data_IF_353873504176
#
_entry.id   IF_353873504176
#
_cell.length_a   1.000
_cell.length_b   1.000
_cell.length_c   1.000
_cell.angle_alpha   90.00
_cell.angle_beta   90.00
_cell.angle_gamma   90.00
#
_symmetry.space_group_name_H-M   'P 1'
#
loop_
_entity.id
_entity.type
_entity.pdbx_description
1 polymer ?
#
# COMPACT_ATOMS: atom_id res chain seq x y z
N UNK A 1 44.29 -76.95 33.46
CA UNK A 1 44.88 -76.18 32.48
C UNK A 1 44.25 -75.42 32.29
N UNK A 2 44.44 -74.14 32.67
CA UNK A 2 43.44 -72.45 32.18
C UNK A 2 44.05 -72.52 30.65
N UNK A 3 42.60 -72.48 29.58
CA UNK A 3 42.29 -72.16 28.31
C UNK A 3 41.61 -70.93 27.96
N UNK A 4 42.63 -69.99 27.91
CA UNK A 4 42.06 -68.34 27.31
C UNK A 4 41.10 -68.28 26.14
N UNK A 5 39.77 -67.71 26.30
CA UNK A 5 39.27 -67.41 24.97
C UNK A 5 39.17 -66.28 24.40
N UNK A 6 39.29 -66.08 22.95
CA UNK A 6 39.02 -64.64 22.49
C UNK A 6 37.66 -64.76 21.90
N UNK A 7 37.78 -63.15 22.09
CA UNK A 7 36.19 -62.62 21.86
C UNK A 7 35.73 -62.70 20.45
N UNK A 8 34.72 -62.91 20.05
CA UNK A 8 34.06 -62.77 19.18
C UNK A 8 33.62 -61.80 18.09
N UNK A 9 33.21 -61.04 17.62
CA UNK A 9 33.13 -59.36 16.96
C UNK A 9 31.34 -59.96 17.35
N UNK A 10 30.52 -58.96 17.18
CA UNK A 10 28.97 -58.76 16.57
C UNK A 10 28.84 -58.79 15.17
N UNK A 11 27.74 -59.79 14.55
CA UNK A 11 28.05 -59.41 12.85
C UNK A 11 26.58 -58.48 12.60
N UNK A 12 26.99 -58.05 11.85
CA UNK A 12 25.62 -57.49 10.79
C UNK A 12 25.45 -58.12 9.14
N UNK A 13 24.57 -58.49 8.54
CA UNK A 13 23.77 -59.37 7.82
C UNK A 13 24.09 -59.28 6.05
N UNK A 14 23.78 -60.42 6.18
CA UNK A 14 24.05 -60.08 4.38
C UNK A 14 22.95 -59.74 3.40
N UNK A 15 23.10 -59.48 2.13
CA UNK A 15 22.05 -59.06 1.51
C UNK A 15 21.01 -60.09 1.00
N UNK A 16 20.19 -59.76 0.30
CA UNK A 16 19.52 -60.83 -0.91
C UNK A 16 18.59 -60.24 -2.01
N UNK A 17 19.31 -60.44 -3.34
CA UNK A 17 19.26 -60.30 -4.27
C UNK A 17 17.56 -60.48 -5.19
N UNK A 18 16.99 -59.76 -5.62
CA UNK A 18 15.75 -60.38 -7.30
C UNK A 18 15.04 -60.95 -6.65
N UNK A 19 13.97 -60.84 -7.58
CA UNK A 19 12.97 -60.32 -9.16
C UNK A 19 11.36 -59.81 -8.72
N UNK A 20 10.76 -59.41 -9.67
CA UNK A 20 9.42 -58.14 -9.55
C UNK A 20 8.07 -58.82 -9.61
N UNK A 21 7.50 -58.27 -9.38
CA UNK A 21 6.06 -57.35 -10.35
C UNK A 21 5.55 -56.34 -10.43
N UNK A 22 5.36 -55.78 -11.28
CA UNK A 22 3.92 -55.04 -11.66
C UNK A 22 4.20 -53.71 -11.84
N UNK A 23 4.16 -52.48 -12.96
CA UNK A 23 3.90 -51.41 -13.38
C UNK A 23 2.73 -50.66 -11.91
N UNK A 24 3.61 -49.60 -11.20
CA UNK A 24 2.88 -48.29 -10.70
C UNK A 24 2.90 -47.29 -11.42
N UNK A 25 1.78 -46.14 -11.87
CA UNK A 25 2.15 -45.20 -12.58
C UNK A 25 2.82 -43.95 -11.05
N UNK A 26 3.14 -42.93 -11.52
CA UNK A 26 3.63 -41.80 -10.75
C UNK A 26 2.24 -41.34 -10.41
N UNK A 27 2.84 -40.91 -8.75
CA UNK A 27 1.76 -40.16 -7.91
C UNK A 27 2.03 -38.65 -8.51
N UNK A 28 0.36 -38.07 -8.02
CA UNK A 28 0.46 -36.74 -8.25
C UNK A 28 1.20 -35.69 -7.42
N UNK A 29 1.51 -34.87 -7.06
CA UNK A 29 2.37 -33.88 -6.10
C UNK A 29 0.77 -33.03 -5.88
N UNK A 30 0.22 -33.18 -4.47
CA UNK A 30 -0.79 -32.66 -3.92
C UNK A 30 -0.43 -31.80 -2.94
N UNK A 31 -0.44 -30.78 -2.59
CA UNK A 31 -0.85 -30.08 -1.39
C UNK A 31 -0.10 -30.32 0.01
N UNK A 32 0.23 -29.28 0.50
CA UNK A 32 0.73 -28.86 1.71
C UNK A 32 0.96 -27.08 2.35
N UNK A 33 0.40 -26.62 3.31
CA UNK A 33 -0.40 -26.00 3.93
C UNK A 33 -0.83 -25.00 4.33
N UNK A 34 -2.09 -24.50 4.83
CA UNK A 34 -2.56 -23.35 5.21
C UNK A 34 -2.82 -22.99 6.63
N UNK A 35 -2.50 -22.20 7.33
CA UNK A 35 -2.84 -21.92 8.64
C UNK A 35 -4.42 -22.05 9.08
N UNK A 36 -4.71 -22.59 10.50
CA UNK A 36 -6.08 -22.93 11.32
C UNK A 36 -7.11 -21.84 11.49
N UNK A 37 -8.30 -22.34 11.16
CA UNK A 37 -9.11 -21.44 11.33
C UNK A 37 -9.39 -21.24 12.95
N UNK A 38 -10.12 -20.58 14.03
CA UNK A 38 -10.97 -21.19 15.05
C UNK A 38 -12.43 -20.85 15.20
N UNK A 39 -12.70 -22.34 15.72
CA UNK A 39 -14.17 -22.24 15.76
C UNK A 39 -15.27 -22.03 16.17
N UNK A 40 -16.31 -21.65 15.06
CA UNK A 40 -17.87 -22.24 15.93
C UNK A 40 -18.45 -20.80 16.22
N UNK A 41 -19.45 -20.34 14.69
CA UNK A 41 -20.84 -19.78 15.28
C UNK A 41 -21.19 -20.03 13.50
N UNK A 42 -22.17 -20.70 13.70
CA UNK A 42 -23.17 -20.79 12.71
C UNK A 42 -24.18 -19.81 12.35
N UNK A 43 -24.43 -19.41 10.79
CA UNK A 43 -25.47 -18.34 10.33
C UNK A 43 -26.77 -18.68 10.23
N UNK A 44 -27.52 -18.34 10.56
CA UNK A 44 -29.30 -18.57 11.07
C UNK A 44 -29.52 -19.12 9.44
N UNK A 45 -30.02 -19.87 8.76
CA UNK A 45 -30.91 -20.34 8.12
C UNK A 45 -32.23 -19.34 7.64
N UNK A 46 -31.95 -18.46 6.14
CA UNK A 46 -32.99 -18.07 5.96
C UNK A 46 -34.23 -19.00 5.62
N UNK A 47 -35.86 -18.62 6.04
CA UNK A 47 -36.57 -19.55 5.92
C UNK A 47 -36.91 -18.62 4.41
N UNK A 48 -37.73 -20.14 3.74
CA UNK A 48 -37.64 -20.50 1.94
C UNK A 48 -38.76 -18.84 2.25
N UNK A 49 -38.94 -17.79 1.42
CA UNK A 49 -40.05 -17.08 1.25
C UNK A 49 -41.18 -17.55 0.49
N UNK A 50 -42.01 -18.09 0.70
CA UNK A 50 -43.18 -18.79 0.32
C UNK A 50 -44.18 -16.87 -0.33
N UNK A 51 -44.13 -17.17 -1.39
CA UNK A 51 -44.96 -15.76 -1.77
C UNK A 51 -46.50 -15.80 -1.52
N UNK A 52 -46.79 -14.92 -0.73
CA UNK A 52 -48.65 -15.37 -0.36
C UNK A 52 -48.88 -13.99 -1.86
N UNK A 53 -50.11 -15.06 -2.54
CA UNK A 53 -50.85 -14.11 -3.71
C UNK A 53 -51.46 -13.08 -3.17
N UNK A 54 -51.23 -12.12 -3.82
CA UNK A 54 -52.17 -10.73 -3.08
C UNK A 54 -53.58 -10.95 -3.94
N UNK A 55 -54.25 -10.34 -2.89
CA UNK A 55 -56.46 -10.40 -3.26
C UNK A 55 -56.43 -9.62 -4.56
N UNK A 56 -56.76 -10.07 -5.23
CA UNK A 56 -57.21 -9.50 -6.73
C UNK A 56 -58.63 -8.43 -6.84
N UNK A 57 -58.29 -7.29 -6.40
CA UNK A 57 -59.64 -6.46 -7.28
C UNK A 57 -60.08 -6.02 -8.80
N UNK A 58 -60.80 -6.89 -9.29
CA UNK A 58 -61.25 -6.92 -10.67
C UNK A 58 -61.60 -5.27 -10.85
N UNK A 59 -60.48 -4.28 -10.83
CA UNK A 59 -60.45 -2.77 -11.78
C UNK A 59 -61.21 -2.98 -13.39
N UNK A 60 -61.96 -2.24 -13.98
CA UNK A 60 -62.86 -2.32 -15.33
C UNK A 60 -61.49 -1.62 -16.31
N UNK A 61 -61.15 -2.23 -17.24
CA UNK A 61 -60.40 -1.99 -18.38
C UNK A 61 -60.30 -0.83 -19.13
N UNK A 62 -59.67 -0.04 -18.92
CA UNK A 62 -59.45 1.14 -20.08
C UNK A 62 -58.54 1.19 -20.55
N UNK A 63 -58.21 0.94 -21.73
CA UNK A 63 -56.65 0.56 -22.76
C UNK A 63 -56.22 2.12 -22.47
N UNK A 64 -55.03 1.99 -22.26
CA UNK A 64 -53.99 3.25 -22.21
C UNK A 64 -53.09 3.45 -23.58
N UNK A 65 -53.21 4.49 -24.23
CA UNK A 65 -52.83 4.59 -25.30
C UNK A 65 -51.42 4.52 -25.39
N UNK A 66 -50.67 3.63 -26.08
CA UNK A 66 -49.27 3.60 -26.26
C UNK A 66 -48.45 4.24 -26.75
N UNK A 67 -47.93 4.80 -26.38
CA UNK A 67 -46.77 5.92 -26.61
C UNK A 67 -45.24 4.92 -27.12
N UNK A 68 -45.02 5.20 -28.40
CA UNK A 68 -43.55 3.99 -28.23
C UNK A 68 -42.51 4.68 -27.54
N UNK A 69 -41.95 3.73 -27.06
CA UNK A 69 -41.01 4.08 -26.02
C UNK A 69 -39.26 4.09 -27.22
N UNK A 70 -38.86 5.44 -27.52
CA UNK A 70 -37.92 6.02 -27.99
C UNK A 70 -36.45 5.69 -27.49
N UNK A 71 -36.01 4.58 -27.82
CA UNK A 71 -34.94 3.78 -27.30
C UNK A 71 -33.71 4.68 -27.58
N UNK A 72 -33.33 5.83 -26.55
CA UNK A 72 -31.82 6.65 -27.16
C UNK A 72 -30.35 5.21 -26.68
N UNK A 73 -29.87 5.45 -27.74
CA UNK A 73 -28.63 4.65 -27.71
C UNK A 73 -28.03 4.62 -26.55
N UNK A 74 -27.48 3.68 -25.86
CA UNK A 74 -26.87 3.75 -24.34
C UNK A 74 -25.14 4.17 -24.84
N UNK A 75 -25.03 5.13 -24.36
CA UNK A 75 -23.42 6.02 -24.80
C UNK A 75 -22.82 4.83 -24.15
N UNK A 76 -21.59 4.43 -24.57
CA UNK A 76 -20.47 4.00 -24.03
C UNK A 76 -19.57 4.30 -23.55
N UNK A 77 -19.74 4.62 -22.04
CA UNK A 77 -18.65 5.76 -21.58
C UNK A 77 -17.96 5.20 -21.59
N UNK A 78 -16.93 6.00 -21.77
CA UNK A 78 -15.31 5.32 -21.44
C UNK A 78 -14.95 4.67 -20.40
N UNK A 79 -14.31 3.31 -20.07
CA UNK A 79 -14.06 2.92 -19.14
C UNK A 79 -13.05 3.15 -18.34
N UNK A 80 -13.77 3.84 -16.90
CA UNK A 80 -12.97 4.81 -15.88
C UNK A 80 -11.35 4.18 -15.54
N UNK A 81 -9.96 5.39 -15.80
CA UNK A 81 -9.29 4.97 -15.93
C UNK A 81 -8.55 4.38 -14.51
N UNK A 82 -8.17 3.51 -14.60
CA UNK A 82 -8.35 2.86 -12.59
C UNK A 82 -6.64 4.09 -12.20
N UNK A 83 -7.84 4.39 -10.92
CA UNK A 83 -6.63 4.86 -9.83
C UNK A 83 -5.27 4.60 -10.05
N UNK A 84 -4.20 4.99 -10.32
CA UNK A 84 -2.89 4.94 -10.16
C UNK A 84 -1.60 5.69 -9.08
N UNK A 85 -2.95 6.07 -8.09
CA UNK A 85 -2.06 6.55 -6.80
C UNK A 85 -0.87 8.42 -7.56
N UNK A 86 -1.59 8.41 -8.24
CA UNK A 86 -0.80 9.72 -8.76
C UNK A 86 -0.96 11.33 -8.20
N UNK A 87 -2.18 10.83 -7.45
CA UNK A 87 -3.11 12.71 -6.95
C UNK A 87 -1.68 12.86 -6.06
N UNK A 88 -1.58 11.62 -4.95
CA UNK A 88 -0.62 11.83 -3.65
C UNK A 88 0.78 12.54 -4.18
N UNK A 89 1.47 12.34 -5.03
CA UNK A 89 2.31 12.54 -5.79
C UNK A 89 2.29 14.21 -5.96
N UNK A 90 1.37 14.68 -7.04
CA UNK A 90 0.80 15.77 -7.33
C UNK A 90 1.07 16.59 -6.58
N UNK A 91 0.31 16.34 -5.26
CA UNK A 91 0.05 17.24 -3.94
C UNK A 91 1.64 17.75 -3.70
N UNK A 92 2.66 16.97 -3.60
CA UNK A 92 4.14 17.01 -4.07
C UNK A 92 4.57 18.71 -4.50
N UNK A 93 3.73 18.66 -5.50
CA UNK A 93 4.09 20.35 -6.21
C UNK A 93 4.02 21.36 -5.67
N UNK A 94 2.82 21.31 -4.16
CA UNK A 94 2.76 22.70 -3.85
C UNK A 94 3.46 23.23 -2.93
N UNK A 95 4.87 22.38 -2.88
CA UNK A 95 6.01 22.83 -2.62
C UNK A 95 6.76 23.97 -3.57
N UNK A 96 6.11 24.10 -4.88
CA UNK A 96 6.70 25.36 -5.83
C UNK A 96 6.00 26.43 -5.74
N UNK A 97 5.06 27.05 -4.61
CA UNK A 97 4.39 27.74 -4.43
C UNK A 97 5.37 28.89 -3.73
N UNK A 98 5.93 30.33 -4.37
CA UNK A 98 6.58 31.13 -4.27
C UNK A 98 6.50 31.81 -2.77
N UNK A 99 6.10 30.77 -1.59
CA UNK A 99 5.96 31.77 -0.65
C UNK A 99 6.80 31.07 0.77
N UNK A 100 7.98 31.68 1.05
CA UNK A 100 8.66 31.05 1.49
C UNK A 100 8.57 29.90 3.28
N UNK A 101 8.52 28.47 2.80
CA UNK A 101 8.42 27.70 3.75
C UNK A 101 6.60 26.57 3.87
N UNK A 102 5.79 28.11 3.52
CA UNK A 102 4.86 27.70 3.25
C UNK A 102 3.93 26.37 2.35
N UNK A 103 4.80 26.60 1.36
CA UNK A 103 4.79 25.62 -0.28
C UNK A 103 4.92 24.30 0.28
N UNK A 104 6.24 24.02 1.07
CA UNK A 104 6.66 23.30 1.04
C UNK A 104 5.92 21.87 2.16
N UNK A 105 5.43 23.04 3.41
CA UNK A 105 4.96 22.14 5.07
C UNK A 105 3.56 22.40 4.01
N UNK A 106 2.31 23.12 3.35
CA UNK A 106 1.64 22.57 2.86
C UNK A 106 1.52 21.04 1.75
N UNK A 107 2.61 21.08 0.91
CA UNK A 107 3.11 19.73 0.22
C UNK A 107 3.27 18.49 1.36
N UNK A 108 3.83 18.37 2.16
CA UNK A 108 4.09 17.52 3.51
C UNK A 108 2.90 17.43 3.85
N UNK A 109 2.10 17.94 4.05
CA UNK A 109 1.03 18.05 4.87
C UNK A 109 -0.03 17.16 3.94
N UNK A 110 -0.35 17.84 2.42
CA UNK A 110 -1.42 17.47 1.89
C UNK A 110 -0.75 15.93 1.39
N UNK A 111 0.42 15.54 1.01
CA UNK A 111 0.68 13.86 0.41
C UNK A 111 0.74 13.35 1.61
N UNK A 112 0.28 13.74 2.86
CA UNK A 112 0.41 13.17 4.12
C UNK A 112 -1.41 12.80 4.44
N UNK A 113 -2.10 13.58 4.03
CA UNK A 113 -3.71 13.60 4.40
C UNK A 113 -3.97 12.79 3.28
N UNK A 114 -3.32 12.91 1.87
CA UNK A 114 -4.03 12.11 0.53
C UNK A 114 -3.40 10.75 0.66
N UNK A 115 -3.17 10.43 1.53
CA UNK A 115 -2.67 8.80 2.08
C UNK A 115 -3.50 8.39 2.81
N UNK A 116 -4.50 9.01 3.46
CA UNK A 116 -5.67 8.22 4.15
C UNK A 116 -7.10 8.31 3.08
N UNK A 117 -7.11 8.94 2.21
CA UNK A 117 -8.21 9.17 1.50
C UNK A 117 -7.47 7.85 0.38
N UNK A 118 -6.68 7.31 0.22
CA UNK A 118 -5.96 6.59 -0.84
C UNK A 118 -6.49 5.05 0.01
N UNK A 119 -6.76 4.41 0.75
CA UNK A 119 -6.35 3.28 1.44
C UNK A 119 -7.83 2.17 1.28
N UNK A 120 -8.54 3.15 0.49
CA UNK A 120 -9.94 2.29 0.02
C UNK A 120 -9.60 2.22 -1.70
N UNK A 121 -8.54 2.09 -2.17
CA UNK A 121 -8.40 1.89 -3.31
C UNK A 121 -6.84 0.76 -3.19
N UNK A 122 -7.31 -0.61 -3.68
CA UNK A 122 -6.11 -1.83 -3.02
C UNK A 122 -5.21 -1.58 -4.67
N UNK A 123 -4.44 -2.84 -4.82
CA UNK A 123 -3.17 -2.88 -5.39
C UNK A 123 -1.96 -1.51 -5.52
N UNK A 124 -1.43 -1.61 -6.99
CA UNK A 124 -0.40 0.03 -7.52
C UNK A 124 -1.06 0.77 -6.51
N UNK A 125 -2.22 1.50 -6.57
CA UNK A 125 -2.80 2.62 -6.92
C UNK A 125 -2.33 3.24 -5.15
N UNK A 126 -3.24 2.08 -4.33
CA UNK A 126 -2.55 1.98 -2.73
C UNK A 126 -1.65 2.08 -2.20
N UNK A 127 -0.04 1.21 -2.92
CA UNK A 127 1.02 1.01 -2.80
C UNK A 127 1.48 2.33 -3.18
N UNK A 128 1.40 3.48 -3.75
CA UNK A 128 2.00 4.44 -4.37
C UNK A 128 1.88 5.69 -3.50
N UNK A 129 0.21 5.30 -2.93
CA UNK A 129 -0.47 6.85 -2.14
C UNK A 129 0.25 6.33 -0.46
N UNK A 130 0.37 4.93 -0.53
CA UNK A 130 1.17 5.06 1.11
C UNK A 130 2.59 5.65 0.68
N UNK A 131 3.41 5.45 0.05
CA UNK A 131 4.82 5.77 -0.45
C UNK A 131 4.62 6.98 -0.52
N UNK A 132 3.95 7.58 -1.20
CA UNK A 132 3.93 9.28 -1.00
C UNK A 132 3.47 9.96 0.31
N UNK A 133 2.51 9.04 1.22
CA UNK A 133 2.13 10.16 2.17
C UNK A 133 3.37 9.51 3.18
N UNK A 134 3.83 8.22 3.33
CA UNK A 134 4.84 7.99 4.34
C UNK A 134 6.34 8.87 3.97
N UNK A 135 6.55 9.31 2.98
CA UNK A 135 7.81 10.36 2.43
C UNK A 135 6.79 11.74 2.62
N UNK A 136 5.73 12.29 2.17
CA UNK A 136 4.99 13.53 2.75
C UNK A 136 5.14 13.35 3.91
N UNK A 137 5.25 12.57 5.07
CA UNK A 137 5.14 12.63 6.65
C UNK A 137 6.70 13.02 6.74
N UNK A 138 7.40 11.99 6.21
CA UNK A 138 8.67 12.17 6.53
C UNK A 138 9.51 13.90 6.31
N UNK A 139 9.00 14.03 5.11
CA UNK A 139 9.63 15.33 4.67
C UNK A 139 9.43 16.47 5.69
N UNK A 140 7.80 16.56 5.94
CA UNK A 140 7.10 17.08 6.92
C UNK A 140 7.98 17.23 8.17
N UNK A 141 8.08 16.27 8.99
CA UNK A 141 8.96 15.81 9.84
C UNK A 141 10.08 17.04 9.80
N UNK A 142 10.74 16.67 8.91
CA UNK A 142 12.12 17.12 8.95
C UNK A 142 12.27 17.90 8.70
N UNK A 143 11.39 19.02 7.73
CA UNK A 143 11.87 20.02 7.16
C UNK A 143 10.78 21.18 8.38
N UNK A 144 10.19 20.85 9.56
CA UNK A 144 9.67 20.80 10.80
C UNK A 144 10.50 21.48 11.25
N UNK A 145 11.19 20.20 11.50
CA UNK A 145 12.91 20.19 12.83
C UNK A 145 13.58 21.22 11.96
N UNK A 146 14.23 21.35 10.96
CA UNK A 146 15.34 22.27 10.26
C UNK A 146 14.41 23.84 10.45
N UNK A 147 13.30 24.02 10.28
CA UNK A 147 12.67 25.30 10.12
C UNK A 147 12.90 25.87 11.92
N UNK A 148 12.41 24.95 12.73
CA UNK A 148 12.18 25.11 13.82
C UNK A 148 14.20 25.67 14.66
N UNK A 149 14.75 24.64 14.30
CA UNK A 149 16.07 24.90 14.62
C UNK A 149 16.94 25.94 13.95
N UNK A 150 16.39 26.30 12.68
CA UNK A 150 16.73 27.50 11.72
C UNK A 150 16.72 29.02 12.74
N UNK A 151 15.34 29.05 13.06
CA UNK A 151 14.61 30.26 14.03
C UNK A 151 15.79 29.99 15.28
N UNK A 152 15.25 28.59 16.36
CA UNK A 152 16.58 28.96 17.56
C UNK A 152 17.29 29.84 17.41
N UNK A 153 18.87 29.06 16.07
CA UNK A 153 19.69 29.22 15.83
C UNK A 153 19.96 31.38 15.57
N UNK A 154 19.21 31.54 14.62
CA UNK A 154 19.01 32.36 14.30
C UNK A 154 19.09 33.83 15.47
N UNK A 155 17.54 33.25 16.24
CA UNK A 155 17.24 34.39 17.27
C UNK A 155 18.37 34.25 18.81
N UNK A 156 18.58 33.39 18.92
CA UNK A 156 20.05 33.06 20.27
C UNK A 156 21.27 33.08 19.56
N UNK A 157 21.79 33.19 18.42
CA UNK A 157 23.03 34.03 18.12
C UNK A 157 22.89 35.55 17.67
N UNK A 158 21.49 35.86 17.27
CA UNK A 158 22.58 37.30 16.99
C UNK A 158 20.87 37.82 18.01
N UNK A 159 20.78 37.51 18.98
CA UNK A 159 20.08 38.29 20.58
C UNK A 159 20.90 39.75 21.29
N UNK A 160 21.79 39.42 21.49
CA UNK A 160 22.92 40.45 21.69
C UNK A 160 23.48 41.37 20.86
N UNK A 161 24.40 40.83 19.95
CA UNK A 161 25.09 41.61 18.63
C UNK A 161 24.64 40.82 17.20
N UNK A 162 24.55 41.43 16.19
CA UNK A 162 24.67 40.84 14.84
C UNK A 162 25.66 39.82 14.41
N UNK A 163 25.61 38.75 14.34
CA UNK A 163 26.11 37.85 13.44
C UNK A 163 26.94 37.92 12.46
N UNK A 164 28.17 38.20 12.84
CA UNK A 164 29.40 38.30 11.67
C UNK A 164 29.80 37.68 10.24
N UNK A 165 28.75 36.40 10.39
CA UNK A 165 29.04 35.30 9.36
C UNK A 165 27.28 34.77 9.56
N UNK A 166 27.51 33.73 7.49
CA UNK A 166 26.02 33.11 7.84
C UNK A 166 26.05 31.45 8.69
N UNK A 167 27.31 31.29 8.90
CA UNK A 167 27.49 29.91 9.71
C UNK A 167 27.73 30.30 10.74
N UNK A 168 26.98 29.56 11.76
CA UNK A 168 26.42 28.73 11.84
C UNK A 168 24.87 28.58 11.33
N UNK A 169 24.35 29.80 11.81
CA UNK A 169 22.79 29.98 11.39
C UNK A 169 21.91 29.76 10.37
N UNK A 170 23.24 29.71 8.88
CA UNK A 170 22.67 29.03 7.60
C UNK A 170 22.62 27.61 7.77
N UNK A 171 23.41 26.66 8.41
CA UNK A 171 23.37 25.53 8.04
C UNK A 171 22.02 24.65 8.20
N UNK A 172 21.01 24.92 9.26
CA UNK A 172 19.64 24.14 8.73
C UNK A 172 18.63 24.72 7.89
N UNK A 173 18.85 26.42 7.42
CA UNK A 173 18.25 26.43 6.24
C UNK A 173 19.09 26.33 4.84
N UNK A 174 20.47 26.08 4.57
CA UNK A 174 20.83 25.46 3.61
C UNK A 174 20.62 23.60 3.44
N UNK A 175 20.58 22.98 4.43
CA UNK A 175 19.92 21.73 4.34
C UNK A 175 18.68 21.35 4.37
N UNK A 176 17.58 22.89 4.66
CA UNK A 176 15.98 22.48 4.45
C UNK A 176 16.26 22.87 2.83
N UNK A 177 16.55 23.62 1.87
CA UNK A 177 16.78 24.18 0.64
C UNK A 177 17.36 22.93 0.03
N UNK A 178 18.00 21.73 0.35
CA UNK A 178 18.47 21.13 -0.60
C UNK A 178 17.86 19.28 -0.28
N UNK A 179 17.21 19.08 0.59
CA UNK A 179 15.97 18.35 1.33
C UNK A 179 14.91 18.96 0.20
N UNK A 180 14.39 20.27 -0.01
CA UNK A 180 13.84 21.08 -0.37
C UNK A 180 13.91 20.25 -2.33
N UNK A 181 14.68 20.33 -2.74
CA UNK A 181 15.24 20.43 -4.17
C UNK A 181 15.28 18.66 -4.15
N UNK A 182 15.57 18.12 -3.12
CA UNK A 182 15.24 16.56 -2.85
C UNK A 182 14.32 15.85 -3.11
N UNK A 183 12.79 16.43 -2.76
CA UNK A 183 11.62 16.47 -2.55
C UNK A 183 11.15 16.44 -3.82
N UNK A 184 11.35 17.83 -4.30
CA UNK A 184 10.60 17.85 -5.75
C UNK A 184 11.45 16.72 -7.11
N UNK A 185 12.52 16.51 -6.72
CA UNK A 185 12.81 15.30 -7.60
C UNK A 185 12.23 14.06 -7.20
N UNK A 186 11.85 13.58 -6.17
CA UNK A 186 10.85 12.26 -5.53
C UNK A 186 9.71 12.01 -5.99
N UNK A 187 9.35 13.27 -5.83
CA UNK A 187 7.79 13.87 -6.16
C UNK A 187 7.43 13.38 -8.05
N UNK A 188 8.67 14.38 -8.65
CA UNK A 188 8.09 13.95 -10.03
C UNK A 188 8.80 12.48 -10.53
N UNK A 189 9.58 11.90 -9.66
CA UNK A 189 10.19 10.31 -9.75
C UNK A 189 8.84 9.69 -9.46
N UNK A 190 8.26 9.75 -8.27
CA UNK A 190 6.79 9.31 -8.12
C UNK A 190 5.35 9.48 -8.91
N UNK A 191 5.49 10.50 -9.36
CA UNK A 191 4.41 10.75 -10.71
C UNK A 191 4.79 10.24 -12.10
N UNK A 192 6.11 9.54 -12.07
CA UNK A 192 6.57 9.35 -13.66
C UNK A 192 6.06 7.83 -13.39
N UNK A 193 6.83 7.17 -12.45
CA UNK A 193 5.97 5.64 -11.63
C UNK A 193 5.15 5.64 -11.27
N UNK A 194 4.38 6.13 -11.23
CA UNK A 194 3.09 5.55 -10.69
C UNK A 194 1.96 6.44 -11.75
N UNK A 195 1.88 7.40 -12.85
CA UNK A 195 1.68 7.26 -14.54
C UNK A 195 1.72 6.05 -15.10
N UNK A 196 3.14 5.32 -15.05
CA UNK A 196 3.83 3.98 -15.89
C UNK A 196 2.92 2.79 -15.34
N UNK A 197 2.20 2.98 -13.91
CA UNK A 197 1.33 2.07 -13.37
C UNK A 197 2.19 1.16 -12.32
N UNK A 198 3.66 1.48 -12.11
CA UNK A 198 4.82 0.63 -11.11
C UNK A 198 4.87 1.45 -9.99
N UNK A 199 5.17 0.56 -9.04
CA UNK A 199 4.99 0.90 -7.37
C UNK A 199 6.18 1.71 -7.32
N UNK A 200 6.02 2.69 -6.40
CA UNK A 200 7.47 3.81 -5.93
C UNK A 200 8.00 3.13 -4.67
N UNK A 201 8.80 3.02 -4.46
CA UNK A 201 9.43 2.54 -2.97
C UNK A 201 10.50 3.07 -2.92
N UNK A 202 10.58 4.24 -2.04
CA UNK A 202 11.28 5.51 -1.39
C UNK A 202 11.94 4.34 -0.27
N UNK A 203 13.07 4.07 -0.32
CA UNK A 203 13.84 3.46 0.53
C UNK A 203 14.36 4.80 1.73
N UNK A 204 13.91 5.56 1.73
CA UNK A 204 14.69 6.77 2.66
C UNK A 204 13.24 7.32 3.74
N UNK A 205 11.97 6.83 3.11
CA UNK A 205 11.06 7.19 3.89
C UNK A 205 10.44 6.25 4.96
N UNK A 206 10.17 7.11 6.28
CA UNK A 206 9.95 6.40 7.32
C UNK A 206 8.83 5.51 7.09
N UNK A 207 8.30 4.30 7.56
CA UNK A 207 7.04 3.61 7.13
C UNK A 207 6.08 3.86 8.73
N UNK A 208 5.69 4.76 8.38
CA UNK A 208 4.18 5.09 9.32
C UNK A 208 3.40 4.66 8.95
N UNK A 209 2.60 4.18 7.63
CA UNK A 209 1.93 3.47 6.84
C UNK A 209 2.44 2.38 6.79
N UNK A 210 1.56 1.17 7.12
CA UNK A 210 1.89 -0.61 7.22
C UNK A 210 0.73 -1.21 6.66
N UNK A 211 0.80 -2.10 5.71
CA UNK A 211 -0.15 -2.75 5.77
C UNK A 211 -0.94 -3.53 6.60
#
# INVERSE_FOLDING_TARGET
>A
MYGYAPPQPPGYAQQPASQPPGYAPPAAPGQASSPQQPVGYAPPQMPPSQGYPAPGNPAPGHPAPGYPAQGYPAGTYPAAVPPRGLLPWALGLLILIPFPFVGGLASGIAMAVSGGTSRRFGGVAGENARAAANWGLTYLLVSTVLLISHFVILFSLTADSPSSGFYPIGIPITIYFALSAFHVVLVIMGMVKASGGRVMRVPFAIPYLRA
#
